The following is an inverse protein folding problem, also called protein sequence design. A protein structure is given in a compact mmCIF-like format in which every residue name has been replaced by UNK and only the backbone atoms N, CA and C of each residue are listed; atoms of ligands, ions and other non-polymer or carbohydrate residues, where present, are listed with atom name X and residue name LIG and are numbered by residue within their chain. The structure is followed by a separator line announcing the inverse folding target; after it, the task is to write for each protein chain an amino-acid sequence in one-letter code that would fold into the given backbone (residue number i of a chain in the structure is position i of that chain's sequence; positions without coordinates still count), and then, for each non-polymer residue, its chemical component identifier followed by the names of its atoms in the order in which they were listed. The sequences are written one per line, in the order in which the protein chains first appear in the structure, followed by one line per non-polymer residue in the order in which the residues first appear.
data_IF_826595759843
#
_entry.id   IF_826595759843
#
_cell.length_a   1.000
_cell.length_b   1.000
_cell.length_c   1.000
_cell.angle_alpha   90.00
_cell.angle_beta   90.00
_cell.angle_gamma   90.00
#
_symmetry.space_group_name_H-M   'P 1'
#
loop_
_entity.id
_entity.type
_entity.pdbx_description
1 polymer ?
#
# COMPACT_ATOMS: atom_id res chain seq x y z
N UNK A 1 -33.65 -17.71 2.85
CA UNK A 1 -32.91 -16.91 3.01
C UNK A 1 -31.30 -17.70 2.53
N UNK A 2 -30.91 -16.80 1.81
CA UNK A 2 -29.46 -17.22 1.78
C UNK A 2 -28.57 -16.96 2.49
N UNK A 3 -27.85 -17.16 3.48
CA UNK A 3 -26.95 -16.93 4.38
C UNK A 3 -26.02 -16.54 3.79
N UNK A 4 -25.50 -15.12 3.27
CA UNK A 4 -24.25 -14.69 3.08
C UNK A 4 -22.76 -14.77 3.79
N UNK A 5 -22.38 -15.92 3.66
CA UNK A 5 -21.14 -15.70 4.26
C UNK A 5 -19.93 -15.08 4.07
N UNK A 6 -19.59 -13.65 4.42
CA UNK A 6 -18.32 -13.06 3.83
C UNK A 6 -16.94 -12.92 4.86
N UNK A 7 -15.87 -13.79 4.58
CA UNK A 7 -14.92 -13.59 5.09
C UNK A 7 -14.65 -12.22 4.78
N UNK A 8 -14.42 -11.14 5.47
CA UNK A 8 -13.85 -9.56 5.72
C UNK A 8 -12.55 -9.76 6.16
N UNK A 9 -11.34 -9.64 5.53
CA UNK A 9 -10.07 -8.76 6.14
C UNK A 9 -10.44 -7.30 6.25
N UNK A 10 -10.39 -7.01 7.21
CA UNK A 10 -10.70 -5.84 8.02
C UNK A 10 -10.61 -4.14 7.65
N UNK A 11 -11.06 -4.12 6.55
CA UNK A 11 -11.45 -2.52 6.40
C UNK A 11 -12.96 -2.17 5.51
N UNK A 12 -13.16 -3.52 4.84
CA UNK A 12 -14.40 -3.19 4.23
C UNK A 12 -15.77 -3.98 4.51
N UNK A 13 -16.86 -3.39 5.36
CA UNK A 13 -18.16 -4.00 5.27
C UNK A 13 -18.91 -4.86 4.59
N UNK A 14 -19.52 -5.44 5.49
CA UNK A 14 -20.14 -6.41 4.32
C UNK A 14 -21.28 -5.79 3.78
N UNK A 15 -22.33 -4.52 3.98
CA UNK A 15 -22.21 -3.92 3.44
C UNK A 15 -21.76 -2.89 2.46
N UNK A 16 -20.68 -2.45 2.37
CA UNK A 16 -19.71 -1.78 1.21
C UNK A 16 -19.63 -3.14 0.26
N UNK A 17 -19.44 -4.30 0.74
CA UNK A 17 -19.18 -5.44 -0.23
C UNK A 17 -20.56 -5.66 -0.92
N UNK A 18 -21.46 -5.72 -0.14
CA UNK A 18 -23.10 -5.88 -1.36
C UNK A 18 -23.31 -4.94 -2.04
N UNK A 19 -23.00 -3.12 -1.94
CA UNK A 19 -22.77 -2.04 -2.55
C UNK A 19 -21.84 -2.42 -3.66
N UNK A 20 -21.04 -2.72 -3.65
CA UNK A 20 -20.08 -2.69 -4.76
C UNK A 20 -19.85 -3.64 -5.59
N UNK A 21 -20.47 -4.95 -5.41
CA UNK A 21 -20.73 -6.50 -5.88
C UNK A 21 -22.42 -6.42 -6.13
N UNK A 22 -23.12 -5.76 -5.77
CA UNK A 22 -24.21 -6.09 -6.42
C UNK A 22 -24.95 -7.03 -5.96
N UNK A 23 -24.36 -8.00 -4.90
CA UNK A 23 -24.59 -9.31 -4.10
C UNK A 23 -25.07 -9.29 -3.05
N UNK A 24 -26.34 -9.51 -2.81
CA UNK A 24 -27.58 -9.72 -1.59
C UNK A 24 -28.13 -11.01 -1.51
N UNK A 25 -28.55 -10.52 -0.57
CA UNK A 25 -29.43 -12.06 0.22
C UNK A 25 -30.33 -11.87 -0.85
N UNK A 26 -31.16 -13.25 -1.19
CA UNK A 26 -31.84 -13.42 -2.00
C UNK A 26 -31.78 -13.67 -3.63
N UNK A 27 -30.64 -12.86 -3.85
CA UNK A 27 -30.28 -13.05 -5.51
C UNK A 27 -30.01 -14.34 -6.13
N UNK A 28 -30.46 -14.69 -7.09
CA UNK A 28 -30.43 -16.57 -7.59
C UNK A 28 -28.47 -16.86 -7.87
N UNK A 29 -28.59 -17.91 -6.86
CA UNK A 29 -26.72 -18.09 -7.04
C UNK A 29 -26.19 -18.42 -8.06
N UNK A 30 -26.77 -19.35 -8.67
CA UNK A 30 -26.06 -19.67 -10.05
C UNK A 30 -26.07 -18.52 -11.25
N UNK A 31 -26.99 -17.90 -11.32
CA UNK A 31 -26.61 -16.30 -11.82
C UNK A 31 -25.18 -15.25 -11.55
N UNK A 32 -25.20 -15.47 -10.03
CA UNK A 32 -24.22 -14.53 -9.40
C UNK A 32 -22.71 -15.39 -10.19
N UNK A 33 -22.89 -16.45 -9.83
CA UNK A 33 -21.86 -17.67 -9.70
C UNK A 33 -21.66 -17.39 -11.34
N UNK A 34 -21.87 -17.22 -12.73
CA UNK A 34 -21.63 -17.50 -13.73
C UNK A 34 -21.29 -15.75 -14.31
N UNK A 35 -21.65 -14.83 -13.65
CA UNK A 35 -21.46 -13.32 -13.60
C UNK A 35 -20.29 -12.89 -12.92
N UNK A 36 -19.98 -14.30 -11.71
CA UNK A 36 -18.24 -13.51 -11.15
C UNK A 36 -17.64 -12.71 -11.73
N UNK A 37 -16.75 -13.10 -12.77
CA UNK A 37 -15.92 -12.65 -13.26
C UNK A 37 -15.92 -11.10 -13.54
N UNK A 38 -17.36 -10.60 -14.31
CA UNK A 38 -18.08 -9.18 -14.68
C UNK A 38 -18.39 -8.98 -13.21
N UNK A 39 -18.73 -9.19 -12.50
CA UNK A 39 -18.68 -8.71 -10.89
C UNK A 39 -17.86 -8.24 -10.29
N UNK A 40 -16.57 -9.04 -10.11
CA UNK A 40 -15.34 -8.62 -9.62
C UNK A 40 -14.83 -7.33 -10.26
N UNK A 41 -15.01 -7.38 -11.57
CA UNK A 41 -14.11 -6.96 -12.55
C UNK A 41 -14.97 -5.36 -11.94
N UNK A 42 -16.47 -5.59 -11.87
CA UNK A 42 -17.05 -3.90 -11.57
C UNK A 42 -16.69 -3.88 -10.23
N UNK A 43 -16.79 -4.48 -9.22
CA UNK A 43 -16.39 -4.21 -7.83
C UNK A 43 -15.29 -3.36 -7.75
N UNK A 44 -14.11 -4.03 -8.11
CA UNK A 44 -12.57 -3.60 -8.20
C UNK A 44 -12.55 -1.95 -9.15
N UNK A 45 -13.63 -1.69 -10.06
CA UNK A 45 -13.78 -0.69 -10.89
C UNK A 45 -14.42 0.24 -9.98
N UNK A 46 -14.87 0.14 -9.34
CA UNK A 46 -16.29 1.17 -8.16
C UNK A 46 -15.13 1.23 -6.87
N UNK A 47 -14.51 0.25 -6.44
CA UNK A 47 -13.38 0.77 -4.83
C UNK A 47 -12.14 0.11 -5.62
N UNK A 48 -10.87 0.60 -5.42
CA UNK A 48 -9.77 0.52 -5.48
C UNK A 48 -9.19 -0.09 -4.78
N UNK A 49 -10.10 -0.28 -3.46
CA UNK A 49 -9.64 -0.84 -2.29
C UNK A 49 -10.18 -2.04 -2.29
N UNK A 50 -10.52 -2.95 -3.23
CA UNK A 50 -10.39 -3.92 -3.70
C UNK A 50 -9.66 -5.02 -4.85
N UNK A 51 -8.55 -5.42 -4.24
CA UNK A 51 -7.59 -5.95 -5.08
C UNK A 51 -8.07 -7.18 -5.58
N UNK A 52 -8.45 -8.44 -5.12
CA UNK A 52 -8.92 -9.21 -5.79
C UNK A 52 -10.42 -9.52 -4.75
N UNK A 53 -11.48 -10.26 -5.53
CA UNK A 53 -12.63 -10.99 -5.15
C UNK A 53 -12.87 -12.31 -5.55
N UNK A 54 -13.22 -13.10 -5.04
CA UNK A 54 -13.47 -14.44 -4.72
C UNK A 54 -14.52 -14.95 -5.09
N UNK A 55 -15.59 -15.95 -5.41
CA UNK A 55 -16.69 -15.95 -5.51
C UNK A 55 -17.10 -17.38 -5.42
N UNK A 56 -17.26 -18.53 -4.40
CA UNK A 56 -17.40 -20.00 -3.99
C UNK A 56 -18.74 -20.05 -4.32
N UNK A 57 -19.14 -21.16 -4.62
CA UNK A 57 -20.67 -21.71 -4.20
C UNK A 57 -20.44 -22.95 -2.89
N UNK A 58 -20.38 -22.36 -2.13
CA UNK A 58 -20.29 -23.52 -0.54
C UNK A 58 -21.58 -24.44 -0.03
N UNK A 59 -22.87 -24.27 -1.20
CA UNK A 59 -23.61 -25.38 -0.99
C UNK A 59 -25.18 -24.82 -2.23
N UNK A 60 -26.29 -25.13 -1.36
CA UNK A 60 -27.07 -25.72 -2.83
C UNK A 60 -27.93 -23.66 -2.82
N UNK A 61 -27.74 -23.14 -1.46
CA UNK A 61 -28.43 -21.97 -1.03
C UNK A 61 -27.21 -20.84 -0.55
N UNK A 62 -25.61 -21.25 -0.45
CA UNK A 62 -24.77 -20.02 -0.29
C UNK A 62 -23.69 -20.00 -0.95
N UNK A 63 -23.15 -19.16 -0.59
CA UNK A 63 -22.18 -18.29 -1.46
C UNK A 63 -21.27 -17.84 -0.42
N UNK A 64 -19.89 -18.36 -0.81
CA UNK A 64 -18.34 -17.23 -0.11
C UNK A 64 -18.14 -16.62 -0.96
N UNK A 65 -17.96 -14.99 -0.59
CA UNK A 65 -17.17 -13.83 -1.10
C UNK A 65 -16.28 -14.31 0.04
N UNK A 66 -14.61 -13.87 -0.67
CA UNK A 66 -13.56 -13.38 -0.14
C UNK A 66 -13.34 -12.55 -0.80
N UNK A 67 -13.12 -11.08 0.13
CA UNK A 67 -12.20 -10.34 -0.59
C UNK A 67 -11.14 -10.20 0.09
N UNK A 68 -10.03 -9.50 -1.14
CA UNK A 68 -9.04 -9.39 -1.26
C UNK A 68 -8.37 -7.72 -0.89
N UNK A 69 -7.78 -7.32 0.14
CA UNK A 69 -8.10 -5.98 0.29
C UNK A 69 -6.58 -5.08 -0.43
N UNK A 70 -6.72 -4.19 -0.83
CA UNK A 70 -5.85 -3.20 -1.28
C UNK A 70 -5.36 -2.16 -0.32
N UNK A 71 -4.35 -2.21 0.86
CA UNK A 71 -4.18 -1.68 1.53
C UNK A 71 -3.73 -0.34 1.27
N UNK A 72 -4.50 0.57 2.21
CA UNK A 72 -3.94 2.23 2.29
C UNK A 72 -2.78 2.20 2.70
N UNK A 73 -1.79 2.80 2.07
CA UNK A 73 -0.40 3.01 2.82
C UNK A 73 -0.26 4.25 3.32
N UNK A 74 -1.02 5.74 2.63
CA UNK A 74 -0.67 6.97 2.92
C UNK A 74 -1.34 7.84 2.00
N UNK A 75 -0.84 8.41 2.10
CA UNK A 75 -1.55 10.41 1.15
C UNK A 75 -0.09 10.81 0.89
N UNK A 76 -0.30 11.64 -0.29
CA UNK A 76 0.36 12.38 -1.15
C UNK A 76 -0.78 13.49 -1.70
N UNK A 77 0.10 14.83 -1.58
CA UNK A 77 -0.59 15.97 -2.08
C UNK A 77 0.67 16.17 -3.15
N UNK A 78 0.09 16.03 -4.37
CA UNK A 78 0.37 16.65 -5.62
C UNK A 78 -0.28 17.53 -6.65
N UNK A 79 0.32 18.64 -7.26
CA UNK A 79 -0.74 19.74 -8.48
C UNK A 79 -1.93 20.02 -7.70
N UNK A 80 -2.11 20.32 -6.12
CA UNK A 80 -3.15 20.78 -5.68
C UNK A 80 -4.09 19.87 -5.46
N UNK A 81 -4.08 18.65 -5.93
CA UNK A 81 -5.16 17.36 -5.15
C UNK A 81 -4.35 16.34 -4.19
N UNK A 82 -5.16 16.31 -3.86
CA UNK A 82 -4.65 14.77 -2.25
C UNK A 82 -5.05 13.79 -3.08
N UNK A 83 -3.90 12.56 -2.71
CA UNK A 83 -4.19 11.37 -3.95
C UNK A 83 -4.07 10.66 -2.59
N UNK A 84 -5.07 9.22 -2.06
CA UNK A 84 -5.01 7.89 -1.12
C UNK A 84 -3.85 7.16 -2.24
N UNK A 85 -2.70 6.76 -1.49
CA UNK A 85 -1.98 5.42 -2.01
C UNK A 85 -2.06 3.78 -1.64
N UNK A 86 -2.25 3.68 -2.48
CA UNK A 86 -2.30 2.07 -2.24
C UNK A 86 -1.20 1.06 -2.09
N UNK A 87 -1.39 0.12 -1.76
CA UNK A 87 -0.28 -0.92 -1.93
C UNK A 87 0.28 -1.52 -2.81
N UNK A 88 -0.43 -1.49 -4.32
CA UNK A 88 -0.42 -1.84 -5.25
C UNK A 88 -0.03 -0.73 -6.25
N UNK A 89 0.31 0.61 -5.69
CA UNK A 89 1.14 1.65 -6.43
C UNK A 89 -0.12 2.49 -6.89
N UNK A 90 -1.73 2.03 -6.90
CA UNK A 90 -2.82 2.80 -7.43
C UNK A 90 -2.79 4.41 -6.59
N UNK A 91 -3.39 4.88 -7.08
CA UNK A 91 -2.97 6.70 -6.26
C UNK A 91 -4.89 6.66 -6.91
N UNK A 92 -5.40 7.08 -5.83
CA UNK A 92 -6.65 7.36 -5.53
C UNK A 92 -6.94 8.95 -4.89
N UNK A 93 -8.08 9.80 -6.05
CA UNK A 93 -8.55 11.41 -5.46
C UNK A 93 -8.89 10.71 -4.32
N UNK A 94 -9.02 11.56 -3.27
CA UNK A 94 -9.57 11.92 -1.68
C UNK A 94 -9.60 13.49 -1.20
N UNK A 95 -10.47 13.27 -0.45
CA UNK A 95 -10.39 14.57 0.58
C UNK A 95 -9.88 14.84 1.75
N UNK A 96 -9.96 13.29 2.64
CA UNK A 96 -9.47 13.04 3.40
C UNK A 96 -7.43 12.73 3.35
N UNK A 97 -6.42 13.74 4.42
CA UNK A 97 -5.07 14.47 3.71
C UNK A 97 -4.79 13.39 5.18
N UNK A 98 -5.15 12.41 6.33
CA UNK A 98 -4.24 12.34 7.68
C UNK A 98 -4.30 11.01 7.60
N UNK A 99 -4.13 9.66 6.71
CA UNK A 99 -3.87 8.11 7.19
C UNK A 99 -1.96 7.93 7.02
N UNK A 100 -1.41 7.46 7.47
CA UNK A 100 -0.71 6.66 7.21
C UNK A 100 0.78 7.44 6.94
N UNK A 101 1.46 6.72 5.50
CA UNK A 101 3.20 7.25 5.51
C UNK A 101 2.37 8.69 4.24
N UNK A 102 3.38 9.84 4.58
CA UNK A 102 3.09 11.19 3.93
C UNK A 102 4.29 11.09 2.73
N UNK A 103 3.28 10.97 1.37
CA UNK A 103 4.35 11.10 0.55
C UNK A 103 4.66 12.73 -0.08
N UNK A 104 5.98 13.12 0.03
CA UNK A 104 6.43 14.26 -0.30
C UNK A 104 7.56 14.72 -1.72
N UNK A 105 7.09 15.59 -2.49
CA UNK A 105 7.98 16.10 -3.60
C UNK A 105 7.75 14.91 -4.59
N UNK A 106 6.12 14.48 -4.60
CA UNK A 106 5.88 13.85 -6.09
C UNK A 106 5.36 14.55 -7.18
N UNK A 107 5.27 15.88 -7.24
CA UNK A 107 5.01 16.91 -8.27
C UNK A 107 5.28 16.63 -9.46
N UNK A 108 4.19 15.97 -10.49
CA UNK A 108 5.02 15.78 -11.49
C UNK A 108 5.02 14.29 -11.81
N UNK A 109 5.33 13.87 -10.88
CA UNK A 109 6.50 12.48 -10.87
C UNK A 109 4.94 11.57 -10.13
N UNK A 110 3.95 11.08 -10.70
CA UNK A 110 2.73 10.12 -10.58
C UNK A 110 3.31 8.55 -10.77
N UNK A 111 4.11 8.22 -11.99
CA UNK A 111 4.32 7.11 -12.04
C UNK A 111 5.48 6.56 -10.93
N UNK A 112 6.67 7.16 -10.46
CA UNK A 112 7.51 6.91 -9.46
C UNK A 112 6.78 7.39 -8.25
N UNK A 113 6.03 7.65 -7.79
CA UNK A 113 5.03 7.71 -6.62
C UNK A 113 4.83 6.11 -7.03
N UNK A 114 4.03 6.20 -7.62
CA UNK A 114 3.09 4.45 -7.75
C UNK A 114 4.07 3.44 -7.53
N UNK A 115 5.73 3.37 -8.35
CA UNK A 115 6.40 2.43 -8.67
C UNK A 115 6.99 2.52 -6.76
N UNK A 116 7.30 3.24 -6.15
CA UNK A 116 7.40 3.78 -4.80
C UNK A 116 6.79 2.98 -3.95
N UNK A 117 5.36 3.63 -4.03
CA UNK A 117 4.13 2.77 -3.31
C UNK A 117 4.17 1.36 -3.25
N UNK A 118 4.40 1.09 -4.65
CA UNK A 118 3.88 -0.36 -4.76
C UNK A 118 5.27 -1.60 -4.41
N UNK A 119 6.35 -0.81 -4.06
CA UNK A 119 7.56 -1.38 -3.32
C UNK A 119 7.39 -1.25 -2.11
N UNK A 120 7.11 -0.35 -1.16
CA UNK A 120 6.58 0.02 0.26
C UNK A 120 5.60 -0.97 0.50
N UNK A 121 4.58 -1.61 -0.33
CA UNK A 121 3.62 -2.40 -0.18
C UNK A 121 3.61 -3.70 -0.01
N UNK A 122 5.12 -3.98 -0.46
CA UNK A 122 5.82 -5.43 -0.16
C UNK A 122 6.12 -5.83 1.10
N UNK A 123 6.52 -4.70 2.00
CA UNK A 123 7.22 -4.63 3.04
C UNK A 123 6.40 -5.23 4.02
N UNK A 124 6.64 -6.10 4.80
CA UNK A 124 5.94 -6.46 6.41
C UNK A 124 4.96 -5.33 6.99
N UNK A 125 4.28 -5.17 7.35
CA UNK A 125 3.54 -4.18 8.18
C UNK A 125 4.55 -3.93 9.46
N UNK A 126 5.16 -4.73 10.03
CA UNK A 126 5.84 -4.35 11.07
C UNK A 126 7.18 -2.95 10.88
N UNK A 127 7.45 -3.23 9.66
CA UNK A 127 8.41 -2.42 9.12
C UNK A 127 7.95 -0.62 8.32
N UNK A 128 6.69 -1.30 7.48
CA UNK A 128 5.74 -0.56 6.94
C UNK A 128 5.16 0.52 7.71
N UNK A 129 4.66 0.30 9.40
CA UNK A 129 4.05 1.07 9.82
C UNK A 129 5.38 1.64 10.74
N UNK A 130 6.74 2.07 10.72
CA UNK A 130 7.59 2.38 11.06
C UNK A 130 8.07 3.14 10.55
N UNK A 131 7.55 3.56 9.18
CA UNK A 131 7.76 4.68 7.66
C UNK A 131 6.87 5.86 8.10
N UNK A 132 7.22 6.88 8.57
CA UNK A 132 6.43 8.18 8.94
C UNK A 132 6.30 8.99 7.49
N UNK A 133 7.36 9.02 6.28
CA UNK A 133 7.24 10.27 5.16
C UNK A 133 8.01 9.44 4.53
N UNK A 134 8.16 9.54 3.36
CA UNK A 134 8.71 9.17 1.79
C UNK A 134 8.94 10.41 0.99
N UNK A 135 10.31 10.98 0.57
CA UNK A 135 10.10 12.03 -0.10
C UNK A 135 10.88 11.39 -1.27
N UNK A 136 10.72 12.24 -2.38
CA UNK A 136 11.45 11.48 -3.42
C UNK A 136 12.40 12.88 -4.06
N UNK A 137 13.44 12.44 -3.92
CA UNK A 137 14.98 13.29 -3.64
C UNK A 137 15.73 12.88 -4.68
N UNK A 138 15.82 13.00 -6.39
CA UNK A 138 17.19 12.45 -7.05
C UNK A 138 18.08 13.38 -7.17
N UNK A 139 19.37 12.64 -7.48
CA UNK A 139 20.57 13.53 -7.64
C UNK A 139 20.91 13.00 -8.98
N UNK A 140 22.25 13.78 -9.55
CA UNK A 140 22.75 13.00 -10.54
C UNK A 140 23.42 11.79 -10.55
N UNK A 141 23.81 11.41 -9.18
CA UNK A 141 24.35 10.13 -9.44
C UNK A 141 23.69 8.73 -8.51
N UNK A 142 22.14 9.25 -8.38
CA UNK A 142 20.92 8.47 -7.84
C UNK A 142 20.00 9.12 -8.55
N UNK A 143 19.64 8.99 -9.48
CA UNK A 143 18.06 9.30 -9.75
C UNK A 143 17.41 8.58 -9.07
N UNK A 144 17.06 7.61 -9.16
CA UNK A 144 16.36 6.74 -8.78
C UNK A 144 15.76 6.88 -7.40
N UNK A 145 16.51 8.00 -6.07
CA UNK A 145 16.57 8.41 -4.84
C UNK A 145 15.43 8.36 -4.38
N UNK A 146 15.06 7.62 -3.04
CA UNK A 146 14.15 8.31 -2.33
C UNK A 146 14.51 7.86 -1.02
N UNK A 147 13.78 8.90 0.01
CA UNK A 147 14.69 8.77 0.94
C UNK A 147 13.25 8.84 2.27
N UNK A 148 12.78 7.83 2.79
CA UNK A 148 12.68 7.31 3.89
C UNK A 148 12.64 7.75 5.33
N UNK A 149 12.13 9.03 6.24
CA UNK A 149 11.89 9.00 6.92
C UNK A 149 11.26 8.28 8.30
N UNK A 150 11.79 7.47 9.03
CA UNK A 150 11.39 6.30 9.97
C UNK A 150 10.58 6.97 11.32
N UNK A 151 9.82 6.75 12.07
CA UNK A 151 9.29 7.12 13.37
C UNK A 151 10.01 6.81 14.86
N UNK A 152 11.17 5.69 14.16
CA UNK A 152 11.87 5.87 15.26
C UNK A 152 13.24 6.74 15.69
N UNK A 153 13.18 7.73 14.22
CA UNK A 153 13.96 9.00 14.66
C UNK A 153 15.41 8.60 13.10
N UNK A 154 15.47 7.23 12.75
CA UNK A 154 16.44 7.34 11.47
C UNK A 154 16.24 7.40 10.35
N UNK A 155 17.40 7.72 9.08
CA UNK A 155 16.43 8.07 8.05
C UNK A 155 17.16 6.90 7.28
N UNK A 156 16.60 6.49 5.93
CA UNK A 156 16.87 5.73 4.73
C UNK A 156 16.81 6.40 3.38
N UNK A 157 18.02 5.92 2.89
CA UNK A 157 17.89 6.37 1.52
C UNK A 157 17.92 4.93 0.58
N UNK A 158 17.55 4.91 -0.01
CA UNK A 158 16.80 3.80 -0.63
C UNK A 158 16.53 4.68 -2.26
N UNK A 159 16.91 3.03 -3.38
CA UNK A 159 16.40 3.09 -4.81
C UNK A 159 15.06 2.93 -5.15
N UNK A 160 13.82 3.35 -5.67
CA UNK A 160 12.77 3.39 -6.11
C UNK A 160 12.41 2.01 -6.19
N UNK A 161 13.48 1.42 -6.88
CA UNK A 161 13.30 -0.23 -7.99
C UNK A 161 13.63 -1.13 -6.50
N UNK A 162 14.48 -1.14 -5.69
CA UNK A 162 14.65 -1.96 -5.12
C UNK A 162 14.52 -1.78 -3.50
N UNK A 163 14.15 -0.68 -3.04
CA UNK A 163 13.66 -0.36 -1.53
C UNK A 163 12.66 -1.47 -0.89
N UNK A 164 11.72 -1.84 -1.76
CA UNK A 164 10.81 -2.98 -1.09
C UNK A 164 11.92 -4.37 -0.61
N UNK A 165 12.96 -4.71 -1.33
CA UNK A 165 13.39 -5.89 -1.02
C UNK A 165 14.57 -5.50 0.13
N UNK A 166 15.26 -4.26 0.15
CA UNK A 166 16.14 -3.86 1.35
C UNK A 166 15.70 -3.72 2.40
N UNK A 167 14.96 -3.30 1.85
CA UNK A 167 14.02 -2.33 3.57
C UNK A 167 13.89 -3.86 4.69
N UNK A 168 14.04 -4.78 3.72
CA UNK A 168 13.95 -6.35 5.61
C UNK A 168 15.30 -6.15 5.64
N UNK A 169 16.24 -5.74 5.41
CA UNK A 169 17.10 -5.57 6.57
C UNK A 169 17.05 -4.38 7.39
N UNK A 170 16.35 -2.92 7.51
CA UNK A 170 16.26 -1.92 8.03
C UNK A 170 16.05 -2.63 9.16
N UNK A 171 15.43 -3.36 10.33
CA UNK A 171 15.37 -3.80 11.53
C UNK A 171 16.45 -4.21 11.93
N UNK A 172 17.64 -4.95 11.46
CA UNK A 172 18.67 -5.53 11.51
C UNK A 172 19.79 -4.08 11.97
N UNK A 173 19.82 -3.57 10.89
CA UNK A 173 20.76 -2.59 10.94
C UNK A 173 20.53 -1.65 11.98
N UNK A 174 18.92 -1.01 12.03
CA UNK A 174 18.91 -0.12 13.18
C UNK A 174 19.20 -0.71 14.75
N UNK A 175 18.86 -1.80 14.71
CA UNK A 175 19.46 -2.42 16.25
C UNK A 175 20.78 -2.28 16.29
N UNK A 176 21.34 -2.70 15.67
CA UNK A 176 23.33 -2.72 15.95
C UNK A 176 23.56 -0.98 15.92
N UNK A 177 22.41 0.29 15.52
CA UNK A 177 23.37 1.28 15.19
C UNK A 177 23.28 1.71 16.93
N UNK A 178 24.56 2.60 17.31
CA UNK A 178 24.78 2.89 18.66
C UNK A 178 23.66 4.49 19.13
N UNK A 179 23.59 5.09 17.50
CA UNK A 179 22.71 6.04 17.90
C UNK A 179 21.81 6.41 16.70
N UNK A 180 20.92 7.32 16.46
CA UNK A 180 20.21 7.59 15.09
C UNK A 180 20.92 8.29 14.05
N UNK A 181 20.80 7.75 12.71
CA UNK A 181 21.57 8.35 11.65
C UNK A 181 20.62 7.96 10.42
N UNK A 182 21.44 7.64 9.68
CA UNK A 182 21.54 7.36 7.92
C UNK A 182 21.80 6.06 7.95
N UNK A 183 20.66 5.33 7.01
CA UNK A 183 20.58 4.17 6.54
C UNK A 183 20.91 3.98 5.22
N UNK A 184 21.96 4.02 4.59
CA UNK A 184 22.01 3.84 2.61
C UNK A 184 21.92 2.61 2.29
N UNK A 185 20.81 2.10 1.61
CA UNK A 185 20.40 1.18 0.69
C UNK A 185 20.31 1.10 -0.45
N UNK A 186 21.06 2.05 -1.26
CA UNK A 186 21.07 2.50 -2.78
C UNK A 186 21.94 1.61 -3.05
N UNK A 187 22.81 1.11 -3.01
CA UNK A 187 23.92 0.50 -3.49
C UNK A 187 24.14 -0.60 -2.41
N UNK A 188 24.98 -0.09 -1.32
CA UNK A 188 24.45 -1.67 -0.42
C UNK A 188 23.87 -1.64 0.63
N UNK A 189 24.61 -1.68 1.88
CA UNK A 189 23.51 -1.80 3.26
C UNK A 189 24.82 -0.99 4.32
N UNK A 190 24.98 0.43 4.28
CA UNK A 190 25.69 1.31 4.93
C UNK A 190 24.60 1.98 6.47
N UNK A 191 25.48 2.12 7.34
CA UNK A 191 24.46 3.34 8.39
C UNK A 191 26.23 3.64 8.75
N UNK A 192 25.70 4.99 9.33
CA UNK A 192 26.22 6.10 9.98
C UNK A 192 25.26 7.15 10.55
N UNK A 193 26.17 7.64 12.15
CA UNK A 193 25.53 8.85 12.63
C UNK A 193 24.68 9.78 11.95
N UNK A 194 24.26 10.59 12.55
CA UNK A 194 23.59 12.52 11.91
C UNK A 194 25.19 12.88 12.27
N UNK A 195 25.45 13.50 11.90
CA UNK A 195 26.59 14.58 11.76
C UNK A 195 28.35 14.22 11.88
N UNK A 196 28.52 12.24 11.24
CA UNK A 196 29.51 11.97 10.67
C UNK A 196 30.01 12.23 9.24
N UNK A 197 29.03 13.05 8.37
CA UNK A 197 29.25 13.71 7.57
C UNK A 197 30.62 14.57 6.66
N UNK A 198 30.78 15.47 8.45
CA UNK A 198 31.70 16.15 8.44
C UNK A 198 33.24 16.15 8.70
N UNK A 199 33.80 14.86 8.63
CA UNK A 199 34.93 14.72 9.13
C UNK A 199 35.81 14.04 7.89
#
# INVERSE_FOLDING_TARGET
RVPLHTTLTQVLTKEQVEKNTNIYPGRFIWGVYLARHQLTKQAIRKNPQIKDLRIKVTGPQSLQISVKENALLGTAVMDNDTYAVLADGQLQRTKNADNGIAYKRFDGHKKVLATTAAQLGKLKPAIRNGISSVSYQPTKDYPDRVIIYMRDGNTVYGDLNTIGDKMGYYPAIAASMKNKGIIDLQVGAYSYDYGSKDK
#
